data_IF_268075067752
#
_entry.id   IF_268075067752
#
_cell.length_a   1.000
_cell.length_b   1.000
_cell.length_c   1.000
_cell.angle_alpha   90.00
_cell.angle_beta   90.00
_cell.angle_gamma   90.00
#
_symmetry.space_group_name_H-M   'P 1'
#
loop_
_entity.id
_entity.type
_entity.pdbx_description
1 polymer ?
#
# COMPACT_ATOMS: atom_id res chain seq x y z
N UNK A 1 -16.40 -0.22 12.33
CA UNK A 1 -16.77 -1.04 10.71
C UNK A 1 -17.80 -1.85 11.64
N UNK A 2 -19.03 -2.77 10.61
CA UNK A 2 -19.85 -3.40 10.76
C UNK A 2 -19.49 -4.40 11.71
N UNK A 3 -18.36 -5.17 11.74
CA UNK A 3 -17.74 -6.01 12.47
C UNK A 3 -17.56 -5.78 14.04
N UNK A 4 -17.09 -4.55 14.24
CA UNK A 4 -16.71 -4.09 15.74
C UNK A 4 -18.09 -3.37 16.11
N UNK A 5 -18.99 -3.20 15.49
CA UNK A 5 -20.65 -2.99 15.77
C UNK A 5 -21.18 -4.01 16.52
N UNK A 6 -20.96 -5.50 15.64
CA UNK A 6 -21.43 -6.95 15.91
C UNK A 6 -20.82 -7.03 17.32
N UNK A 7 -20.00 -7.15 17.05
CA UNK A 7 -18.87 -7.85 18.35
C UNK A 7 -19.30 -6.99 19.33
N UNK A 8 -19.06 -5.73 19.86
CA UNK A 8 -20.04 -4.44 20.71
C UNK A 8 -21.30 -5.11 21.36
N UNK A 9 -22.66 -5.43 20.45
CA UNK A 9 -23.33 -5.67 20.71
C UNK A 9 -23.65 -6.54 21.26
N UNK A 10 -22.85 -8.05 20.74
CA UNK A 10 -22.65 -9.42 21.08
C UNK A 10 -21.87 -9.80 22.86
N UNK A 11 -20.92 -8.46 23.46
CA UNK A 11 -20.61 -8.12 24.52
C UNK A 11 -21.63 -8.00 25.60
N UNK A 12 -22.60 -7.31 24.76
CA UNK A 12 -23.71 -6.22 26.07
C UNK A 12 -25.00 -7.49 26.32
N UNK A 13 -24.51 -8.09 25.60
CA UNK A 13 -26.43 -8.86 26.05
C UNK A 13 -25.91 -10.27 26.69
N UNK A 14 -24.16 -11.27 26.49
CA UNK A 14 -24.29 -11.92 27.19
C UNK A 14 -23.03 -12.03 28.13
N UNK A 15 -22.77 -10.58 28.88
CA UNK A 15 -21.68 -10.37 29.99
C UNK A 15 -20.17 -11.02 29.47
N UNK A 16 -18.99 -10.66 30.32
CA UNK A 16 -17.59 -10.96 30.15
C UNK A 16 -17.31 -12.10 29.24
N UNK A 17 -17.72 -12.97 28.51
CA UNK A 17 -17.18 -14.13 27.79
C UNK A 17 -15.79 -13.52 27.15
N UNK A 18 -14.97 -14.22 27.21
CA UNK A 18 -13.29 -14.06 26.20
C UNK A 18 -13.69 -14.59 25.60
N UNK A 19 -14.04 -13.93 23.97
CA UNK A 19 -13.72 -14.02 22.60
C UNK A 19 -13.03 -15.64 22.39
N UNK A 20 -13.69 -15.81 21.47
CA UNK A 20 -12.91 -16.84 20.63
C UNK A 20 -12.17 -16.28 19.18
N UNK A 21 -11.21 -16.96 18.59
CA UNK A 21 -10.43 -16.17 17.38
C UNK A 21 -10.88 -16.89 16.35
N UNK A 22 -11.69 -16.75 15.28
CA UNK A 22 -12.71 -16.84 14.24
C UNK A 22 -11.59 -16.40 12.91
N UNK A 23 -11.69 -16.85 11.95
CA UNK A 23 -11.63 -16.88 10.50
C UNK A 23 -12.90 -16.78 9.30
N UNK A 24 -13.31 -15.96 8.73
CA UNK A 24 -14.01 -15.94 8.10
C UNK A 24 -13.59 -16.88 6.92
N UNK A 25 -14.78 -17.91 6.40
CA UNK A 25 -14.00 -18.46 5.40
C UNK A 25 -14.78 -18.56 3.86
N UNK A 26 -16.43 -17.67 4.34
CA UNK A 26 -17.27 -17.28 3.01
C UNK A 26 -18.18 -16.25 3.80
N UNK A 27 -19.22 -16.31 3.22
CA UNK A 27 -21.04 -15.30 3.33
C UNK A 27 -21.04 -15.94 4.73
N UNK A 28 -20.85 -15.71 5.70
CA UNK A 28 -21.49 -16.01 7.02
C UNK A 28 -20.69 -17.19 7.64
N UNK A 29 -19.68 -18.23 7.03
CA UNK A 29 -19.01 -19.47 7.62
C UNK A 29 -17.86 -18.74 8.01
N UNK A 30 -17.81 -19.21 9.71
CA UNK A 30 -16.75 -19.18 10.17
C UNK A 30 -16.14 -20.26 10.62
N UNK A 31 -14.27 -20.04 10.41
CA UNK A 31 -13.59 -21.12 11.33
C UNK A 31 -12.82 -21.04 12.62
N UNK A 32 -12.94 -21.72 13.52
CA UNK A 32 -11.96 -21.78 14.87
C UNK A 32 -10.89 -21.70 14.65
N UNK A 33 -10.35 -20.81 14.98
CA UNK A 33 -8.15 -20.69 14.88
C UNK A 33 -8.24 -21.16 16.42
N UNK A 34 -8.97 -20.08 17.51
CA UNK A 34 -8.34 -20.77 18.86
C UNK A 34 -9.40 -20.38 19.85
N UNK A 35 -9.72 -21.12 20.72
CA UNK A 35 -11.14 -21.09 21.53
C UNK A 35 -11.76 -22.14 21.67
N UNK A 36 -11.93 -23.25 20.81
CA UNK A 36 -12.61 -24.13 20.49
C UNK A 36 -13.09 -24.86 22.39
N UNK A 37 -12.28 -24.81 22.97
CA UNK A 37 -13.11 -25.37 24.45
C UNK A 37 -13.82 -24.34 25.32
N UNK A 38 -14.09 -23.31 24.42
CA UNK A 38 -14.95 -22.14 25.13
C UNK A 38 -16.17 -22.25 24.42
N UNK A 39 -15.80 -22.67 22.76
CA UNK A 39 -17.24 -22.60 21.50
C UNK A 39 -17.79 -24.13 21.94
N UNK A 40 -17.20 -25.11 23.09
CA UNK A 40 -17.76 -26.39 23.56
C UNK A 40 -18.42 -26.04 24.46
N UNK A 41 -17.93 -25.32 25.68
CA UNK A 41 -18.51 -24.83 26.95
C UNK A 41 -20.05 -23.97 26.46
N UNK A 42 -19.71 -23.01 25.20
CA UNK A 42 -21.31 -22.28 25.10
C UNK A 42 -22.37 -22.81 24.39
N UNK A 43 -21.76 -23.90 23.65
CA UNK A 43 -22.93 -25.29 22.86
C UNK A 43 -23.36 -25.26 24.05
N UNK A 44 -22.87 -26.28 25.02
CA UNK A 44 -23.60 -27.11 26.26
C UNK A 44 -24.32 -26.60 27.28
N UNK A 45 -23.96 -25.11 27.06
CA UNK A 45 -24.71 -23.53 27.63
C UNK A 45 -25.91 -23.20 27.38
N UNK A 46 -26.08 -23.68 26.27
CA UNK A 46 -27.43 -23.64 25.28
C UNK A 46 -26.97 -21.93 24.74
N UNK A 47 -25.88 -21.54 24.85
CA UNK A 47 -25.34 -20.13 24.11
C UNK A 47 -26.01 -19.78 23.14
N UNK A 48 -26.97 -19.14 22.41
CA UNK A 48 -27.20 -18.67 21.14
C UNK A 48 -25.97 -17.87 19.94
N UNK A 49 -25.02 -17.79 20.91
CA UNK A 49 -24.50 -16.28 20.63
C UNK A 49 -22.65 -16.44 20.92
N UNK A 50 -21.63 -16.33 20.99
CA UNK A 50 -20.33 -16.23 21.24
C UNK A 50 -19.93 -15.28 20.85
N UNK A 51 -19.05 -14.02 21.83
CA UNK A 51 -18.34 -13.00 20.93
C UNK A 51 -16.85 -13.88 20.88
N UNK A 52 -16.89 -13.14 19.23
CA UNK A 52 -15.73 -13.83 18.22
C UNK A 52 -14.35 -12.36 17.90
N UNK A 53 -13.69 -12.55 17.41
CA UNK A 53 -12.78 -12.18 17.23
C UNK A 53 -12.30 -12.42 16.00
N UNK A 54 -12.42 -11.80 14.92
CA UNK A 54 -12.57 -11.66 13.56
C UNK A 54 -10.85 -12.07 12.51
N UNK A 55 -10.10 -12.89 12.34
CA UNK A 55 -8.86 -12.61 11.73
C UNK A 55 -9.08 -12.42 10.42
N UNK A 56 -8.59 -10.94 10.57
CA UNK A 56 -8.93 -10.11 9.11
C UNK A 56 -7.59 -10.61 8.13
N UNK A 57 -6.76 -11.24 8.62
CA UNK A 57 -5.32 -11.08 7.71
C UNK A 57 -5.44 -11.83 5.93
N UNK A 58 -6.58 -13.04 6.34
CA UNK A 58 -7.40 -12.96 4.62
C UNK A 58 -7.74 -11.38 3.96
N UNK A 59 -8.47 -11.00 4.67
CA UNK A 59 -8.94 -9.71 4.08
C UNK A 59 -7.66 -8.77 3.90
N UNK A 60 -6.45 -8.61 4.83
CA UNK A 60 -5.35 -8.05 4.28
C UNK A 60 -3.94 -8.41 2.87
N UNK A 61 -4.10 -9.84 3.09
CA UNK A 61 -3.77 -10.74 1.88
C UNK A 61 -4.56 -10.35 0.51
N UNK A 62 -5.52 -10.67 0.33
CA UNK A 62 -6.75 -10.04 -0.43
C UNK A 62 -6.42 -8.47 -1.15
N UNK A 63 -6.09 -7.77 -0.31
CA UNK A 63 -5.93 -6.54 -0.72
C UNK A 63 -4.77 -5.84 -1.14
N UNK A 64 -3.55 -6.83 -0.93
CA UNK A 64 -1.94 -6.77 -0.77
C UNK A 64 -1.72 -7.44 -2.41
N UNK A 65 -2.34 -8.48 -2.64
CA UNK A 65 -2.81 -9.25 -4.23
C UNK A 65 -3.22 -8.02 -4.70
N UNK A 66 -4.67 -7.65 -4.77
CA UNK A 66 -5.39 -7.11 -5.52
C UNK A 66 -4.36 -5.61 -6.19
N UNK A 67 -3.49 -5.01 -4.80
CA UNK A 67 -2.57 -3.75 -4.89
C UNK A 67 -1.86 -4.07 -5.88
N UNK A 68 -0.66 -5.12 -5.96
CA UNK A 68 0.26 -5.45 -6.47
C UNK A 68 -0.26 -6.10 -8.12
N UNK A 69 -1.49 -6.54 -8.25
CA UNK A 69 -2.38 -6.67 -9.81
C UNK A 69 -2.48 -5.13 -10.08
N UNK A 70 -2.42 -4.61 -9.37
CA UNK A 70 -3.26 -2.79 -10.08
C UNK A 70 -1.83 -2.51 -10.54
N UNK A 71 -0.23 -2.53 -10.03
CA UNK A 71 0.68 -1.96 -10.13
C UNK A 71 1.32 -2.76 -11.45
N UNK A 72 0.93 -3.79 -11.46
CA UNK A 72 1.32 -4.34 -12.98
C UNK A 72 0.58 -4.00 -14.36
N UNK A 73 0.03 -3.31 -14.01
CA UNK A 73 -1.09 -2.63 -15.35
C UNK A 73 0.10 -1.22 -15.96
N UNK A 74 -0.26 -1.76 -17.50
CA UNK A 74 1.15 -0.80 -18.11
C UNK A 74 0.89 0.29 -18.47
N UNK A 75 -0.29 0.85 -17.82
CA UNK A 75 -0.84 2.37 -18.28
C UNK A 75 -0.48 3.27 -16.91
N UNK A 76 0.08 2.34 -15.72
CA UNK A 76 0.44 3.35 -14.56
C UNK A 76 1.41 4.34 -14.89
N UNK A 77 0.92 5.44 -14.38
CA UNK A 77 2.09 6.43 -14.15
C UNK A 77 3.16 6.20 -13.16
N UNK A 78 4.08 6.91 -13.51
CA UNK A 78 5.27 6.65 -12.69
C UNK A 78 4.78 7.09 -10.80
N UNK A 79 4.21 8.25 -10.86
CA UNK A 79 3.11 8.68 -9.31
C UNK A 79 2.35 7.56 -9.01
N UNK A 80 1.88 7.05 -9.55
CA UNK A 80 0.80 6.02 -8.91
C UNK A 80 1.73 4.71 -8.68
N UNK A 81 2.27 4.19 -9.41
CA UNK A 81 3.36 3.20 -9.29
C UNK A 81 4.39 3.72 -8.14
N UNK A 82 4.81 4.65 -7.59
CA UNK A 82 5.53 4.75 -6.44
C UNK A 82 4.65 5.07 -5.16
N UNK A 83 3.56 5.75 -5.46
CA UNK A 83 1.87 5.49 -4.38
C UNK A 83 1.70 4.16 -4.38
N UNK A 84 1.72 3.19 -5.13
CA UNK A 84 1.06 2.06 -4.87
C UNK A 84 1.67 1.17 -4.02
N UNK A 85 3.22 1.43 -4.29
CA UNK A 85 4.84 0.68 -3.14
C UNK A 85 5.00 1.29 -1.94
N UNK A 86 5.05 2.35 -1.88
CA UNK A 86 4.78 3.03 -0.61
C UNK A 86 3.50 2.92 0.14
N UNK A 87 2.36 2.56 -0.53
CA UNK A 87 1.57 1.97 -0.07
C UNK A 87 1.56 0.18 0.68
N UNK A 88 2.02 -0.56 0.26
CA UNK A 88 2.36 -2.14 0.25
C UNK A 88 3.83 -1.63 1.39
N UNK A 89 4.31 -1.00 1.70
CA UNK A 89 5.29 -0.69 2.77
C UNK A 89 4.84 -0.15 3.94
N UNK A 90 3.72 0.83 4.28
CA UNK A 90 3.28 1.81 5.13
C UNK A 90 2.43 1.70 5.54
N UNK A 91 1.19 0.85 4.80
CA UNK A 91 0.22 0.13 5.20
C UNK A 91 -0.10 -1.40 5.43
N UNK A 92 0.82 -2.32 4.71
CA UNK A 92 0.74 -3.31 5.11
C UNK A 92 2.14 -4.07 5.46
N UNK A 93 2.62 -3.10 5.71
CA UNK A 93 4.28 -3.84 6.35
C UNK A 93 5.14 -4.53 5.99
N UNK A 94 5.12 -4.53 4.31
CA UNK A 94 6.08 -5.40 3.60
C UNK A 94 7.72 -4.44 3.78
N UNK A 95 9.00 -5.46 3.80
CA UNK A 95 10.08 -4.70 3.16
C UNK A 95 10.32 -4.17 1.98
N UNK A 96 11.04 -3.90 1.71
CA UNK A 96 11.40 -3.17 0.54
C UNK A 96 12.07 -4.82 -0.20
N UNK A 97 12.29 -5.60 0.21
CA UNK A 97 12.86 -6.72 -0.82
C UNK A 97 11.61 -7.33 -0.70
N UNK A 98 10.32 -7.68 0.12
CA UNK A 98 9.14 -8.28 -0.20
C UNK A 98 8.47 -7.90 -1.30
N UNK A 99 8.47 -6.76 -1.20
CA UNK A 99 7.75 -5.66 -2.42
C UNK A 99 8.45 -5.94 -4.01
N UNK A 100 9.75 -5.93 -3.60
CA UNK A 100 10.55 -6.02 -4.39
C UNK A 100 10.06 -7.98 -5.29
N UNK A 101 10.35 -8.79 -4.35
CA UNK A 101 10.05 -10.47 -4.77
C UNK A 101 8.38 -10.49 -5.13
N UNK A 102 7.79 -9.45 -4.40
CA UNK A 102 5.71 -9.45 -4.66
C UNK A 102 5.66 -9.01 -5.98
N UNK A 103 6.35 -7.98 -6.46
CA UNK A 103 5.76 -7.38 -8.19
C UNK A 103 6.88 -7.57 -8.92
N UNK A 104 8.24 -8.66 -9.06
CA UNK A 104 8.77 -8.74 -9.92
C UNK A 104 9.65 -7.73 -10.16
N UNK A 105 9.89 -7.01 -9.32
CA UNK A 105 10.96 -5.68 -10.06
C UNK A 105 11.83 -5.89 -9.16
N UNK A 106 13.53 -5.39 -9.68
CA UNK A 106 14.68 -5.24 -9.09
C UNK A 106 14.35 -4.02 -7.60
N UNK A 107 15.12 -4.61 -6.50
CA UNK A 107 14.82 -3.09 -5.01
C UNK A 107 15.58 -2.38 -5.81
N UNK A 108 16.34 -2.35 -6.49
CA UNK A 108 16.25 -0.81 -7.22
C UNK A 108 15.64 0.15 -7.70
N UNK A 109 15.08 -1.06 -8.74
CA UNK A 109 14.10 -0.05 -9.35
C UNK A 109 12.66 0.09 -8.37
N UNK A 110 12.72 -0.42 -7.31
CA UNK A 110 11.84 0.45 -5.98
C UNK A 110 12.26 1.31 -4.91
N UNK A 111 13.63 1.14 -4.77
CA UNK A 111 13.68 2.37 -4.20
C UNK A 111 13.99 3.84 -4.97
N UNK A 112 14.60 3.97 -6.21
CA UNK A 112 14.09 4.94 -7.15
C UNK A 112 12.79 5.34 -7.19
N UNK A 113 11.89 4.47 -7.24
CA UNK A 113 10.47 4.40 -7.35
C UNK A 113 10.18 5.49 -5.88
N UNK A 114 10.50 5.03 -4.94
CA UNK A 114 10.34 5.05 -3.68
C UNK A 114 10.71 7.10 -3.42
N UNK A 115 11.63 7.26 -3.97
CA UNK A 115 12.21 8.33 -3.94
C UNK A 115 11.80 9.44 -4.56
N UNK A 116 10.90 9.10 -5.63
CA UNK A 116 10.32 10.10 -6.43
C UNK A 116 9.25 11.09 -5.84
N UNK A 117 8.92 10.23 -4.32
CA UNK A 117 7.45 10.98 -3.73
C UNK A 117 8.51 11.79 -2.63
N UNK A 118 9.20 11.88 -3.06
CA UNK A 118 10.36 13.07 -1.89
C UNK A 118 10.26 14.39 -3.04
N UNK A 119 10.03 13.91 -4.10
CA UNK A 119 9.59 15.39 -4.98
C UNK A 119 8.61 16.68 -4.49
N UNK A 120 8.71 18.03 -4.82
CA UNK A 120 7.77 18.81 -4.60
C UNK A 120 6.52 18.29 -5.07
N UNK A 121 5.62 18.96 -5.02
CA UNK A 121 4.36 18.59 -5.38
C UNK A 121 4.18 18.82 -7.20
N UNK A 122 4.63 20.02 -6.82
CA UNK A 122 4.73 20.67 -8.64
C UNK A 122 5.47 19.66 -9.75
N UNK A 123 6.41 19.11 -8.94
CA UNK A 123 7.35 17.99 -9.97
C UNK A 123 6.57 17.16 -10.06
N UNK A 124 5.94 16.59 -9.06
CA UNK A 124 4.93 15.28 -9.08
C UNK A 124 3.59 15.21 -9.91
N UNK A 125 3.15 16.43 -10.19
CA UNK A 125 1.95 16.69 -11.24
C UNK A 125 2.51 17.20 -12.34
N UNK A 126 3.89 17.73 -12.74
CA UNK A 126 4.34 17.66 -14.32
C UNK A 126 4.85 16.23 -14.43
N UNK A 127 5.24 15.40 -13.70
CA UNK A 127 5.83 14.03 -13.87
C UNK A 127 4.09 12.94 -14.46
N UNK A 128 2.96 13.39 -13.76
CA UNK A 128 1.55 12.68 -13.72
C UNK A 128 1.34 13.17 -14.52
N UNK A 129 1.25 14.36 -15.51
CA UNK A 129 1.31 14.60 -16.75
C UNK A 129 1.86 14.70 -18.00
N UNK A 130 2.67 13.78 -17.38
CA UNK A 130 3.66 13.28 -18.58
C UNK A 130 4.57 14.59 -18.97
N UNK A 131 4.46 16.04 -18.36
CA UNK A 131 5.67 17.00 -19.14
C UNK A 131 7.03 16.73 -18.65
N UNK A 132 7.26 15.75 -17.71
CA UNK A 132 8.87 15.38 -17.71
C UNK A 132 9.20 13.72 -17.61
N UNK A 133 9.82 12.59 -17.84
CA UNK A 133 9.88 11.37 -17.56
C UNK A 133 10.36 11.05 -16.93
N UNK A 134 10.28 9.88 -16.12
CA UNK A 134 10.24 8.98 -15.04
C UNK A 134 12.27 9.26 -14.73
N UNK A 135 12.80 9.38 -16.26
CA UNK A 135 14.53 9.48 -15.65
C UNK A 135 14.81 11.07 -15.40
N UNK A 136 13.97 12.02 -15.73
CA UNK A 136 13.84 13.22 -15.33
C UNK A 136 13.60 13.31 -13.70
N UNK A 137 12.58 12.45 -12.71
CA UNK A 137 12.62 12.37 -11.60
C UNK A 137 13.40 12.18 -10.96
N UNK A 138 14.32 10.66 -11.95
CA UNK A 138 15.05 10.26 -10.47
C UNK A 138 16.08 11.39 -10.79
N UNK A 139 16.62 12.15 -11.22
CA UNK A 139 17.75 13.05 -10.96
C UNK A 139 17.29 14.43 -10.07
N UNK A 140 16.05 14.87 -10.36
CA UNK A 140 15.44 15.97 -9.74
C UNK A 140 15.35 15.29 -8.16
N UNK A 141 14.97 13.78 -8.15
CA UNK A 141 14.81 13.17 -6.79
C UNK A 141 16.51 13.33 -6.06
N UNK A 142 17.78 13.44 -6.54
CA UNK A 142 18.54 13.69 -5.89
C UNK A 142 19.23 15.11 -5.32
N UNK A 143 18.26 16.24 -5.72
CA UNK A 143 18.83 17.59 -5.54
C UNK A 143 17.78 18.82 -4.51
N UNK A 144 18.09 19.43 -3.99
CA UNK A 144 16.73 20.05 -2.84
C UNK A 144 16.02 20.19 -3.69
N UNK A 145 14.76 20.68 -3.00
CA UNK A 145 13.15 20.91 -3.32
C UNK A 145 13.20 22.09 -4.51
N UNK A 146 14.12 23.30 -3.94
CA UNK A 146 13.96 24.54 -5.08
C UNK A 146 14.70 24.28 -6.45
N UNK A 147 15.90 23.62 -6.10
CA UNK A 147 16.63 23.14 -7.35
C UNK A 147 15.70 22.24 -8.32
N UNK A 148 15.19 21.74 -7.68
CA UNK A 148 14.79 20.30 -8.43
C UNK A 148 13.17 21.12 -8.98
N UNK A 149 12.36 21.53 -8.76
CA UNK A 149 11.28 22.85 -9.55
C UNK A 149 11.95 23.57 -10.51
N UNK A 150 12.96 24.24 -10.23
CA UNK A 150 13.49 25.47 -11.21
C UNK A 150 14.08 24.66 -11.94
N UNK A 151 14.56 23.30 -12.22
CA UNK A 151 15.22 22.46 -13.32
C UNK A 151 14.17 21.62 -13.67
N UNK A 152 12.90 20.94 -13.23
CA UNK A 152 11.84 20.51 -13.89
C UNK A 152 11.04 21.52 -14.60
N UNK A 153 10.92 23.31 -14.19
CA UNK A 153 10.42 23.66 -15.20
C UNK A 153 11.21 23.97 -16.34
N UNK A 154 12.62 24.65 -16.06
CA UNK A 154 13.08 24.33 -17.55
C UNK A 154 13.24 23.11 -18.48
N UNK A 155 13.41 22.03 -18.00
CA UNK A 155 13.24 21.13 -18.46
C UNK A 155 12.04 20.71 -19.05
N UNK A 156 10.68 21.43 -18.79
CA UNK A 156 9.27 21.75 -19.72
C UNK A 156 9.31 22.67 -20.42
N UNK A 157 9.78 24.26 -20.29
CA UNK A 157 10.22 24.56 -20.68
C UNK A 157 10.96 24.63 -22.27
N UNK A 158 12.31 24.18 -22.00
CA UNK A 158 13.10 23.81 -23.14
C UNK A 158 13.04 22.27 -23.91
N UNK A 159 12.16 21.79 -23.68
CA UNK A 159 11.96 20.25 -23.96
C UNK A 159 13.14 19.65 -23.81
N UNK A 160 13.70 19.29 -22.83
CA UNK A 160 14.74 18.93 -22.86
C UNK A 160 14.78 17.13 -22.52
N UNK A 161 15.36 16.84 -23.06
CA UNK A 161 16.04 15.21 -23.27
C UNK A 161 16.80 14.70 -22.13
N UNK A 162 16.67 13.41 -21.26
CA UNK A 162 17.23 12.35 -21.01
C UNK A 162 18.27 11.94 -21.64
N UNK A 163 18.18 11.96 -23.12
CA UNK A 163 19.42 11.24 -24.01
C UNK A 163 20.80 12.49 -23.92
N UNK A 164 20.39 13.55 -23.54
CA UNK A 164 21.61 14.99 -24.23
C UNK A 164 21.89 14.88 -22.84
N UNK A 165 23.05 14.33 -22.57
CA UNK A 165 23.92 14.61 -21.35
C UNK A 165 24.63 16.38 -21.55
N UNK A 166 24.89 16.83 -22.31
CA UNK A 166 25.25 18.02 -22.03
C UNK A 166 23.88 18.96 -21.77
N UNK A 167 22.49 18.84 -22.33
CA UNK A 167 21.98 19.64 -20.96
C UNK A 167 21.93 19.70 -20.10
N UNK A 168 22.48 18.89 -19.23
CA UNK A 168 22.34 19.22 -18.00
C UNK A 168 23.40 20.23 -17.11
N UNK A 169 24.55 19.79 -18.00
CA UNK A 169 25.91 20.53 -17.68
C UNK A 169 25.97 21.55 -17.59
N UNK A 170 25.10 22.59 -18.07
CA UNK A 170 24.68 23.71 -18.62
C UNK A 170 23.97 24.53 -17.39
N UNK A 171 23.43 23.77 -16.78
CA UNK A 171 22.13 24.12 -15.81
C UNK A 171 22.94 24.62 -14.69
N UNK A 172 23.91 24.33 -14.22
CA UNK A 172 24.49 24.62 -12.52
C UNK A 172 24.94 26.14 -12.46
#
# INVERSE_FOLDING_TARGET
>A
SAASDVYKRQIKNQGVLSPILVRELGLNEFEVIAGERRLRAAKRAGLESIPCLVDQKQDQDALVSALIENLQREDLNPVEEARGLDRLKREFGLTQDEVASSTGKARSTIANSLRILSLPASVLDMLSDGLIEKGHAKLLASMDSKEAEDLAKKIVKEKLSIKDPVSYTHLR
#
